data_IF_969495596517
#
_entry.id   IF_969495596517
#
_cell.length_a   1.000
_cell.length_b   1.000
_cell.length_c   1.000
_cell.angle_alpha   90.00
_cell.angle_beta   90.00
_cell.angle_gamma   90.00
#
_symmetry.space_group_name_H-M   'P 1'
#
loop_
_entity.id
_entity.type
_entity.pdbx_description
1 polymer ?
#
# COMPACT_ATOMS: atom_id res chain seq x y z
N UNK A 1 9.03 -3.27 -29.16
CA UNK A 1 8.21 -3.22 -28.51
C UNK A 1 7.98 -3.60 -27.17
N UNK A 2 7.08 -2.51 -26.41
CA UNK A 2 6.53 -2.98 -25.16
C UNK A 2 5.19 -2.10 -24.99
N UNK A 3 3.97 -3.40 -24.47
CA UNK A 3 2.72 -2.21 -23.94
C UNK A 3 2.85 -2.92 -22.58
N UNK A 4 2.30 -1.64 -22.11
CA UNK A 4 1.89 -1.68 -20.42
C UNK A 4 0.36 -1.84 -20.33
N UNK A 5 -0.58 -2.56 -20.02
CA UNK A 5 -1.90 -1.98 -19.33
C UNK A 5 -1.46 -2.18 -17.84
N UNK A 6 -1.65 -0.63 -17.21
CA UNK A 6 -1.77 -0.68 -16.10
C UNK A 6 -3.03 -0.51 -14.73
N UNK A 7 -3.11 -1.15 -13.74
CA UNK A 7 -4.08 -0.73 -13.15
C UNK A 7 -5.43 -1.79 -14.07
N UNK A 8 -5.24 -3.09 -14.66
CA UNK A 8 -6.26 -3.63 -15.32
C UNK A 8 -6.99 -4.14 -14.63
N UNK A 9 -8.45 -3.83 -13.59
CA UNK A 9 -9.03 -4.35 -12.68
C UNK A 9 -10.40 -4.80 -13.00
N UNK A 10 -11.18 -4.22 -14.68
CA UNK A 10 -11.91 -4.65 -14.80
C UNK A 10 -11.94 -5.72 -15.32
N UNK A 11 -12.80 -7.05 -14.47
CA UNK A 11 -13.13 -8.03 -15.42
C UNK A 11 -13.98 -8.06 -16.32
N UNK A 12 -14.81 -6.98 -17.31
CA UNK A 12 -15.33 -7.07 -17.59
C UNK A 12 -14.79 -6.58 -19.32
N UNK A 13 -13.02 -5.77 -19.18
CA UNK A 13 -12.33 -5.34 -20.57
C UNK A 13 -11.33 -6.78 -20.79
N UNK A 14 -12.08 -7.05 -22.12
CA UNK A 14 -11.28 -8.27 -23.14
C UNK A 14 -10.10 -7.82 -22.88
N UNK A 15 -8.95 -7.90 -22.32
CA UNK A 15 -7.77 -7.43 -22.75
C UNK A 15 -7.18 -7.33 -23.98
N UNK A 16 -7.61 -9.44 -24.66
CA UNK A 16 -6.97 -9.45 -25.75
C UNK A 16 -7.58 -8.63 -26.48
N UNK A 17 -8.40 -8.18 -27.11
CA UNK A 17 -8.66 -7.03 -28.11
C UNK A 17 -7.94 -6.10 -28.14
N UNK A 18 -7.11 -5.73 -27.63
CA UNK A 18 -5.83 -4.27 -27.46
C UNK A 18 -4.83 -4.86 -28.10
N UNK A 19 -4.11 -6.72 -28.15
CA UNK A 19 -3.04 -7.11 -28.17
C UNK A 19 -2.53 -7.02 -29.36
N UNK A 20 -1.77 -6.44 -29.81
CA UNK A 20 -0.97 -6.08 -31.40
C UNK A 20 -0.99 -7.71 -32.13
N UNK A 21 -1.58 -8.03 -33.06
CA UNK A 21 -1.39 -9.24 -33.96
C UNK A 21 0.06 -9.29 -34.55
N UNK A 22 1.35 -9.59 -33.64
CA UNK A 22 2.85 -9.67 -34.25
C UNK A 22 3.30 -10.95 -33.48
N UNK A 23 4.03 -10.95 -34.20
CA UNK A 23 5.15 -12.37 -33.45
C UNK A 23 6.14 -11.52 -32.19
N UNK A 24 6.53 -10.34 -32.17
CA UNK A 24 7.74 -9.68 -31.55
C UNK A 24 6.91 -8.30 -30.42
N UNK A 25 7.47 -8.15 -29.13
CA UNK A 25 7.02 -7.54 -28.42
C UNK A 25 7.08 -8.30 -26.81
N UNK A 26 6.46 -7.22 -25.74
CA UNK A 26 6.28 -7.89 -24.71
C UNK A 26 5.24 -6.66 -23.90
N UNK A 27 4.31 -7.63 -23.54
CA UNK A 27 3.01 -7.30 -22.53
C UNK A 27 3.55 -6.59 -21.28
N UNK A 28 3.41 -6.17 -20.39
CA UNK A 28 3.13 -5.99 -18.92
C UNK A 28 1.84 -5.80 -18.68
N UNK A 29 1.26 -6.88 -17.66
CA UNK A 29 -0.03 -5.84 -16.76
C UNK A 29 0.25 -5.86 -15.19
N UNK A 30 -0.14 -4.89 -14.93
CA UNK A 30 -0.22 -4.62 -13.46
C UNK A 30 -1.85 -4.63 -13.08
N UNK A 31 -1.95 -5.52 -12.35
CA UNK A 31 -3.54 -5.85 -11.80
C UNK A 31 -3.49 -6.07 -10.38
N UNK A 32 -4.82 -5.73 -9.80
CA UNK A 32 -5.09 -6.30 -8.30
C UNK A 32 -6.46 -7.92 -8.79
N UNK A 33 -6.70 -8.03 -9.62
CA UNK A 33 -7.39 -8.97 -10.81
C UNK A 33 -6.29 -10.59 -11.24
N UNK A 34 -6.15 -11.45 -9.67
CA UNK A 34 -6.20 -12.54 -9.92
C UNK A 34 -6.48 -13.53 -11.54
N UNK A 35 -7.41 -13.09 -11.81
CA UNK A 35 -7.91 -13.92 -12.82
C UNK A 35 -7.15 -13.06 -14.31
N UNK A 36 -6.42 -11.92 -14.47
CA UNK A 36 -5.79 -11.92 -15.89
C UNK A 36 -4.44 -12.60 -16.03
N UNK A 37 -4.03 -13.48 -14.92
CA UNK A 37 -2.91 -14.45 -14.70
C UNK A 37 -3.27 -15.83 -15.68
N UNK A 38 -4.45 -15.78 -16.20
CA UNK A 38 -4.17 -16.49 -18.18
C UNK A 38 -3.72 -16.04 -18.77
N UNK A 39 -3.33 -14.57 -19.11
CA UNK A 39 -2.95 -13.86 -19.87
C UNK A 39 -1.22 -14.18 -20.04
N UNK A 40 -0.54 -14.86 -18.78
CA UNK A 40 1.02 -15.23 -19.03
C UNK A 40 1.44 -15.33 -17.79
N UNK A 41 3.15 -15.27 -17.94
CA UNK A 41 3.26 -15.95 -16.66
C UNK A 41 3.03 -14.35 -15.74
N UNK A 42 2.93 -14.75 -14.22
CA UNK A 42 2.86 -13.60 -13.32
C UNK A 42 4.13 -13.82 -12.26
N UNK A 43 4.13 -12.63 -11.36
CA UNK A 43 4.65 -12.67 -10.14
C UNK A 43 3.77 -11.66 -9.29
N UNK A 44 3.84 -12.00 -7.80
CA UNK A 44 3.14 -11.25 -7.18
C UNK A 44 3.67 -10.32 -6.44
N UNK A 45 3.96 -9.34 -6.58
CA UNK A 45 4.15 -8.05 -5.64
C UNK A 45 3.87 -8.18 -3.85
N UNK A 46 4.51 -8.88 -2.94
CA UNK A 46 4.26 -8.89 -1.44
C UNK A 46 4.81 -7.80 -1.06
N UNK A 47 4.38 -7.41 0.09
CA UNK A 47 4.79 -6.36 1.00
C UNK A 47 6.29 -6.27 1.25
N UNK A 48 6.70 -5.44 1.81
CA UNK A 48 8.37 -5.37 1.77
C UNK A 48 8.97 -6.03 2.79
N UNK A 49 10.15 -6.36 2.60
CA UNK A 49 10.50 -6.68 3.44
C UNK A 49 11.43 -5.55 4.83
N UNK A 50 11.11 -6.10 6.49
CA UNK A 50 11.02 -5.32 7.21
C UNK A 50 12.20 -4.17 7.43
N UNK A 51 13.76 -5.20 6.90
CA UNK A 51 15.11 -3.81 6.87
C UNK A 51 14.71 -2.88 5.43
N UNK A 52 14.24 -2.77 4.39
CA UNK A 52 13.64 -2.07 3.45
C UNK A 52 12.74 -1.42 3.74
N UNK A 53 11.88 -1.58 4.87
CA UNK A 53 10.62 -0.93 5.21
C UNK A 53 11.28 0.19 5.95
N UNK A 54 11.83 0.18 7.16
CA UNK A 54 12.65 0.94 7.94
C UNK A 54 13.40 2.36 7.07
N UNK A 55 14.14 1.21 6.58
CA UNK A 55 15.38 2.24 5.16
C UNK A 55 14.41 3.33 4.47
N UNK A 56 13.19 2.88 3.83
CA UNK A 56 12.64 3.70 3.30
C UNK A 56 11.68 5.00 4.40
N UNK A 57 10.78 4.47 5.17
CA UNK A 57 10.84 4.99 6.17
C UNK A 57 11.55 6.18 6.69
N UNK A 58 12.87 5.78 7.52
CA UNK A 58 13.83 6.61 7.19
C UNK A 58 14.33 7.98 6.53
N UNK A 59 14.12 7.24 5.48
CA UNK A 59 14.36 8.53 4.10
C UNK A 59 13.62 9.28 3.96
N UNK A 60 12.31 8.80 4.00
CA UNK A 60 10.66 9.23 3.63
C UNK A 60 10.77 10.50 4.83
N UNK A 61 11.32 10.01 5.99
CA UNK A 61 11.12 10.87 7.25
C UNK A 61 12.33 12.18 7.38
N UNK A 62 13.23 12.17 6.63
CA UNK A 62 14.30 12.43 6.45
C UNK A 62 14.84 12.25 7.86
N UNK A 63 15.14 11.25 8.36
CA UNK A 63 15.70 10.89 9.23
C UNK A 63 17.17 9.58 9.19
N UNK A 64 17.95 10.42 7.93
CA UNK A 64 18.81 9.08 7.26
C UNK A 64 20.09 8.59 8.40
N UNK A 65 19.70 9.52 9.78
CA UNK A 65 20.83 9.45 10.48
C UNK A 65 20.82 8.33 12.02
N UNK A 66 19.23 8.21 12.24
CA UNK A 66 18.99 7.50 12.87
C UNK A 66 18.75 5.83 12.30
N UNK A 67 19.57 4.81 13.71
CA UNK A 67 19.87 3.85 13.01
C UNK A 67 18.86 3.10 12.52
N UNK A 68 18.75 1.77 11.70
CA UNK A 68 18.02 1.13 11.24
C UNK A 68 17.48 0.26 12.62
N UNK A 69 17.84 0.05 13.15
CA UNK A 69 17.84 -1.03 14.39
C UNK A 69 16.79 0.28 15.70
N UNK A 70 16.21 1.18 14.86
CA UNK A 70 15.37 2.02 15.89
C UNK A 70 14.05 1.46 16.54
N UNK A 71 13.63 1.04 17.47
CA UNK A 71 12.62 0.23 17.72
C UNK A 71 11.12 0.98 17.70
N UNK A 72 11.27 2.58 17.53
CA UNK A 72 10.19 3.20 16.99
C UNK A 72 9.50 3.33 15.62
N UNK A 73 11.28 3.80 14.61
CA UNK A 73 11.10 2.80 13.38
C UNK A 73 10.19 1.79 12.94
N UNK A 74 11.10 0.47 13.54
CA UNK A 74 10.46 -0.52 13.80
C UNK A 74 8.99 -0.85 13.82
N UNK A 75 8.56 -0.10 15.36
CA UNK A 75 7.44 -0.48 15.66
C UNK A 75 6.42 0.11 14.35
N UNK A 76 6.36 1.09 14.01
CA UNK A 76 5.75 2.38 12.53
C UNK A 76 5.70 1.14 11.25
N UNK A 77 6.97 0.70 10.67
CA UNK A 77 6.65 -0.23 9.50
C UNK A 77 5.43 -1.60 10.03
N UNK A 78 5.69 -1.85 10.69
CA UNK A 78 5.02 -2.98 11.42
C UNK A 78 3.48 -2.73 11.68
N UNK A 79 2.82 -1.86 12.34
CA UNK A 79 2.05 -1.00 12.37
C UNK A 79 1.36 -0.80 11.03
N UNK A 80 2.32 -0.45 9.90
CA UNK A 80 1.89 0.06 8.63
C UNK A 80 1.75 -1.36 7.48
N UNK A 81 2.03 -2.81 8.42
CA UNK A 81 2.03 -3.42 7.36
C UNK A 81 3.36 -4.01 6.67
N UNK A 82 4.16 -2.77 6.60
CA UNK A 82 5.32 -2.89 5.28
C UNK A 82 4.84 -2.36 4.15
N UNK A 83 3.55 -1.97 3.93
CA UNK A 83 3.06 -1.21 2.66
C UNK A 83 3.90 0.00 2.78
N UNK A 84 4.85 -0.05 1.35
CA UNK A 84 5.67 1.03 0.81
C UNK A 84 4.64 2.24 0.99
N UNK A 85 3.61 2.43 -0.18
CA UNK A 85 2.41 3.73 0.29
C UNK A 85 2.21 4.47 1.91
N UNK A 86 1.66 3.53 2.52
CA UNK A 86 1.84 4.15 4.17
C UNK A 86 2.60 4.35 4.54
N UNK A 87 3.80 3.64 4.33
CA UNK A 87 5.33 3.95 5.02
C UNK A 87 5.79 5.65 4.46
N UNK A 88 5.31 5.75 3.09
CA UNK A 88 6.04 6.93 2.60
C UNK A 88 5.14 8.04 3.09
N UNK A 89 3.86 7.47 3.26
CA UNK A 89 2.97 8.92 3.99
C UNK A 89 3.08 9.20 5.27
N UNK A 90 3.25 8.06 6.09
CA UNK A 90 4.17 7.90 8.01
C UNK A 90 5.07 9.15 7.73
N UNK A 91 6.50 8.69 6.68
CA UNK A 91 7.95 9.23 6.77
C UNK A 91 7.37 10.48 6.38
N UNK A 92 6.57 10.95 5.04
CA UNK A 92 6.07 12.50 4.89
C UNK A 92 5.68 13.42 6.27
N UNK A 93 4.89 12.86 6.88
CA UNK A 93 3.92 13.43 8.10
C UNK A 93 5.55 13.80 9.27
N UNK A 94 6.02 12.33 9.43
CA UNK A 94 7.04 12.56 10.69
C UNK A 94 8.33 13.56 9.82
N UNK A 95 8.34 13.51 8.62
CA UNK A 95 9.49 14.89 8.48
C UNK A 95 9.25 16.15 8.53
N UNK A 96 7.88 16.55 8.90
CA UNK A 96 7.42 17.65 9.47
C UNK A 96 7.35 17.72 10.97
N UNK A 97 6.93 16.60 11.52
CA UNK A 97 6.90 16.69 12.97
C UNK A 97 8.48 16.65 13.92
N UNK A 98 9.10 15.75 12.70
CA UNK A 98 10.51 15.22 14.05
C UNK A 98 10.43 14.33 14.82
N UNK A 99 9.09 13.68 15.08
CA UNK A 99 8.90 12.74 15.71
C UNK A 99 8.47 11.23 15.46
N UNK A 100 9.18 10.21 15.30
CA UNK A 100 8.50 8.93 15.51
C UNK A 100 8.09 8.51 16.50
N UNK A 101 8.37 8.89 17.75
CA UNK A 101 7.72 8.46 19.00
C UNK A 101 6.43 8.96 19.01
N UNK A 102 6.30 9.96 18.77
CA UNK A 102 4.61 10.91 18.66
C UNK A 102 4.01 10.53 17.37
N UNK A 103 4.57 10.08 16.46
CA UNK A 103 3.65 8.98 15.25
C UNK A 103 3.11 7.93 15.71
N UNK A 104 3.73 7.36 16.27
CA UNK A 104 2.96 6.29 16.84
C UNK A 104 1.78 5.87 17.91
N UNK A 105 1.71 7.07 18.62
CA UNK A 105 1.06 6.97 19.85
C UNK A 105 -0.41 8.47 18.79
N UNK A 106 -0.14 8.99 17.69
CA UNK A 106 -0.60 9.55 16.98
C UNK A 106 -1.23 8.67 15.89
N UNK A 107 -1.20 7.90 15.83
CA UNK A 107 -1.59 6.86 15.00
C UNK A 107 -2.47 5.90 15.84
N UNK A 108 -2.15 5.13 16.86
CA UNK A 108 -3.07 4.32 17.19
C UNK A 108 -4.14 5.45 18.19
N UNK A 109 -3.99 6.71 18.13
CA UNK A 109 -5.42 7.23 18.52
C UNK A 109 -6.07 7.68 17.43
N UNK A 110 -5.79 7.61 16.19
CA UNK A 110 -6.62 8.40 15.08
C UNK A 110 -7.11 6.96 14.29
N UNK A 111 -6.38 5.03 14.70
CA UNK A 111 -7.21 3.86 14.63
C UNK A 111 -8.36 3.55 15.20
N UNK A 112 -8.41 3.97 16.63
CA UNK A 112 -9.28 3.78 17.51
C UNK A 112 -10.19 4.65 17.27
N UNK A 113 -10.07 6.19 17.03
CA UNK A 113 -11.64 7.18 16.38
C UNK A 113 -12.47 6.94 15.38
N UNK A 114 -11.27 6.32 14.03
CA UNK A 114 -11.93 5.61 12.54
C UNK A 114 -12.61 4.49 12.98
N UNK A 115 -11.68 3.49 13.57
CA UNK A 115 -12.64 2.51 13.80
C UNK A 115 -14.22 2.52 14.80
N UNK A 116 -14.19 3.56 15.99
CA UNK A 116 -14.98 3.83 16.95
C UNK A 116 -16.63 4.58 16.12
N UNK A 117 -15.46 5.32 14.93
CA UNK A 117 -16.84 6.14 13.72
C UNK A 117 -17.27 5.01 12.83
N UNK A 118 -16.70 4.17 12.41
CA UNK A 118 -17.12 2.93 11.41
C UNK A 118 -18.33 2.24 12.13
N UNK A 119 -18.12 1.40 13.39
CA UNK A 119 -19.15 0.70 14.67
C UNK A 119 -20.12 2.01 14.63
N UNK A 120 -20.07 3.40 14.94
CA UNK A 120 -21.29 3.82 14.71
C UNK A 120 -21.85 3.76 13.80
N UNK A 121 -21.60 4.14 12.48
CA UNK A 121 -22.32 3.99 11.02
C UNK A 121 -23.00 2.85 10.77
N UNK A 122 -22.48 1.55 10.72
CA UNK A 122 -22.68 0.50 10.79
C UNK A 122 -23.80 0.24 12.05
N UNK A 123 -24.11 0.83 13.04
CA UNK A 123 -25.31 0.29 13.31
C UNK A 123 -25.99 1.59 13.10
N UNK A 124 -25.93 2.66 13.06
CA UNK A 124 -26.98 3.54 12.94
C UNK A 124 -27.75 3.30 11.27
N UNK A 125 -26.88 2.73 10.69
CA UNK A 125 -28.03 2.15 9.41
C UNK A 125 -28.52 0.92 9.28
N UNK A 126 -29.02 0.21 10.65
CA UNK A 126 -29.43 -0.90 10.55
C UNK A 126 -30.94 -0.91 11.69
N UNK A 127 -30.97 0.57 12.07
CA UNK A 127 -32.28 1.18 12.48
C UNK A 127 -33.20 1.67 12.04
N UNK A 128 -33.21 1.97 10.87
CA UNK A 128 -33.90 2.30 9.57
C UNK A 128 -34.76 1.60 8.81
N UNK A 129 -34.43 -0.14 9.13
CA UNK A 129 -35.12 -0.91 7.95
C UNK A 129 -36.30 -2.13 9.06
N UNK A 130 -37.14 -1.00 9.49
CA UNK A 130 -38.26 -1.62 10.31
C UNK A 130 -39.57 -0.99 9.72
#
# INVERSE_FOLDING_TARGET
WLLLFDNADDTNLGLNDFFPQCKHGNIIITTRNPELRVYGAYSHVSNMEEEEAVQLLLMSAAQVHTPPNDTYAENIVKELCCFPLAIIQAGAYIAKSQDLAGYLGLYADNRAQLLSKKLYTLHGNSVLKG
#
